data_IF_589324611023
#
_entry.id   IF_589324611023
#
_cell.length_a   1.000
_cell.length_b   1.000
_cell.length_c   1.000
_cell.angle_alpha   90.00
_cell.angle_beta   90.00
_cell.angle_gamma   90.00
#
_symmetry.space_group_name_H-M   'P 1'
#
loop_
_entity.id
_entity.type
_entity.pdbx_description
1 polymer ?
#
# COMPACT_ATOMS: atom_id res chain seq x y z
N UNK A 1 2.18 -10.50 15.53
CA UNK A 1 3.30 -10.89 14.51
C UNK A 1 2.22 -11.83 13.35
N UNK A 2 2.21 -11.32 12.24
CA UNK A 2 1.37 -11.50 11.64
C UNK A 2 1.70 -13.20 10.66
N UNK A 3 0.88 -13.77 10.32
CA UNK A 3 1.29 -15.20 9.63
C UNK A 3 0.59 -14.84 7.83
N UNK A 4 1.28 -15.15 6.86
CA UNK A 4 0.49 -14.97 5.89
C UNK A 4 0.83 -16.35 5.30
N UNK A 5 -0.58 -16.83 4.80
CA UNK A 5 -0.74 -18.02 4.43
C UNK A 5 -0.71 -18.12 2.23
N UNK A 6 0.52 -18.59 1.78
CA UNK A 6 0.90 -18.34 0.33
C UNK A 6 -0.21 -19.41 -0.64
N UNK A 7 -0.56 -18.47 -1.83
CA UNK A 7 -1.66 -19.33 -2.52
C UNK A 7 -3.86 -19.17 -1.98
N UNK A 8 -3.31 -18.57 -0.75
CA UNK A 8 -5.08 -17.90 -0.22
C UNK A 8 -5.29 -16.72 0.06
N UNK A 9 -6.31 -16.38 -0.92
CA UNK A 9 -6.56 -14.88 -0.90
C UNK A 9 -7.12 -14.91 0.37
N UNK A 10 -6.43 -13.31 1.29
CA UNK A 10 -7.30 -13.11 2.71
C UNK A 10 -7.75 -12.00 2.18
N UNK A 11 -9.50 -11.89 2.96
CA UNK A 11 -9.80 -10.26 2.95
C UNK A 11 -9.02 -9.96 4.09
N UNK A 12 -9.32 -7.97 4.00
CA UNK A 12 -9.03 -7.01 4.92
C UNK A 12 -8.28 -7.55 6.29
N UNK A 13 -7.49 -7.89 6.90
CA UNK A 13 -7.24 -7.87 8.32
C UNK A 13 -6.53 -6.81 8.73
N UNK A 14 -6.87 -6.58 10.29
CA UNK A 14 -5.98 -5.20 11.45
C UNK A 14 -5.25 -5.90 11.70
N UNK A 15 -3.74 -5.24 11.29
CA UNK A 15 -2.81 -5.68 11.73
C UNK A 15 -2.33 -5.62 12.73
N UNK A 16 -2.71 -4.11 13.22
CA UNK A 16 -2.44 -2.86 13.98
C UNK A 16 -3.25 -2.32 14.45
N UNK A 17 -4.18 -1.92 15.99
CA UNK A 17 -5.06 -1.08 16.04
C UNK A 17 -3.98 0.38 16.94
N UNK A 18 -3.03 0.73 16.55
CA UNK A 18 -2.39 1.61 17.25
C UNK A 18 -3.14 2.90 17.19
N UNK A 19 -3.43 3.94 17.92
CA UNK A 19 -3.69 5.36 18.29
C UNK A 19 -2.11 6.33 18.02
N UNK A 20 -2.44 7.01 16.93
CA UNK A 20 -1.62 7.85 17.05
C UNK A 20 -1.37 8.64 17.84
N UNK A 21 -0.34 9.21 18.74
CA UNK A 21 -0.16 10.32 19.52
C UNK A 21 0.78 11.16 18.81
N UNK A 22 0.68 12.14 19.40
CA UNK A 22 1.19 13.54 18.43
C UNK A 22 2.59 13.72 18.04
N UNK A 23 3.67 12.81 18.59
CA UNK A 23 4.77 12.85 18.34
C UNK A 23 5.11 12.34 16.78
N UNK A 24 4.15 11.11 16.80
CA UNK A 24 4.08 9.89 15.72
C UNK A 24 3.44 10.31 14.93
N UNK A 25 2.43 11.48 15.22
CA UNK A 25 1.76 11.87 13.90
C UNK A 25 2.35 13.61 13.25
N UNK A 26 3.43 13.81 14.25
CA UNK A 26 4.45 14.77 13.65
C UNK A 26 5.42 14.02 12.61
N UNK A 27 5.79 13.27 13.30
CA UNK A 27 6.83 12.28 12.35
C UNK A 27 6.11 11.94 11.21
N UNK A 28 5.24 11.32 11.03
CA UNK A 28 4.47 11.09 9.72
C UNK A 28 4.18 12.22 9.02
N UNK A 29 3.76 13.51 9.14
CA UNK A 29 4.11 14.39 8.88
C UNK A 29 5.20 14.77 7.99
N UNK A 30 6.39 14.94 8.52
CA UNK A 30 7.68 15.03 8.36
C UNK A 30 8.03 14.13 7.23
N UNK A 31 7.78 12.78 7.56
CA UNK A 31 8.04 11.70 6.17
C UNK A 31 7.13 12.04 5.60
N UNK A 32 6.15 12.64 5.20
CA UNK A 32 4.89 12.58 3.97
C UNK A 32 5.48 13.91 2.94
N UNK A 33 6.23 15.18 3.79
CA UNK A 33 6.57 15.84 3.24
C UNK A 33 7.73 16.09 2.22
N UNK A 34 9.17 14.52 3.70
CA UNK A 34 10.08 14.34 2.86
C UNK A 34 9.61 13.12 1.25
N UNK A 35 8.57 13.06 1.49
CA UNK A 35 8.30 11.92 0.09
C UNK A 35 8.99 10.48 0.58
N UNK A 36 8.95 9.97 1.84
CA UNK A 36 9.55 9.03 2.45
C UNK A 36 9.20 7.47 1.51
N UNK A 37 9.61 6.90 1.24
CA UNK A 37 9.11 5.33 0.74
C UNK A 37 9.20 4.11 1.73
N UNK A 38 8.11 3.40 1.68
CA UNK A 38 7.72 2.48 2.42
C UNK A 38 8.42 1.22 2.04
N UNK A 39 9.33 0.87 1.75
CA UNK A 39 9.97 -0.84 1.35
C UNK A 39 9.37 -1.83 2.22
N UNK A 40 9.25 -2.98 1.63
CA UNK A 40 8.92 -4.03 2.10
C UNK A 40 9.54 -5.34 0.82
N UNK A 41 9.57 -6.66 1.48
CA UNK A 41 10.80 -7.64 0.57
C UNK A 41 10.02 -8.90 1.42
N UNK A 42 9.42 -9.66 0.01
CA UNK A 42 9.17 -11.08 0.24
C UNK A 42 9.93 -11.83 -0.46
N UNK A 43 10.35 -13.07 -0.02
CA UNK A 43 11.61 -13.79 -0.73
C UNK A 43 12.49 -13.38 -1.77
N UNK A 44 13.27 -12.31 -1.00
CA UNK A 44 14.08 -11.29 -1.46
C UNK A 44 13.81 -10.27 -2.76
N UNK A 45 12.12 -10.64 -3.43
CA UNK A 45 11.48 -9.42 -4.06
C UNK A 45 11.09 -8.06 -3.52
N UNK A 46 11.49 -7.00 -3.92
CA UNK A 46 11.31 -5.67 -3.77
C UNK A 46 9.97 -6.02 -3.68
N UNK A 47 8.58 -5.03 -3.06
CA UNK A 47 7.56 -4.63 -2.92
C UNK A 47 7.55 -3.46 -4.27
N UNK A 48 6.73 -3.65 -5.10
CA UNK A 48 6.41 -3.09 -5.96
C UNK A 48 4.89 -2.38 -6.56
N UNK A 49 4.81 -0.65 -6.90
CA UNK A 49 3.71 -0.39 -7.20
C UNK A 49 3.33 0.04 -8.40
N UNK A 50 2.18 -0.34 -9.26
CA UNK A 50 1.96 -0.38 -10.65
C UNK A 50 1.62 0.83 -10.31
N UNK A 51 2.33 1.87 -11.54
CA UNK A 51 1.23 2.79 -12.06
C UNK A 51 0.98 2.64 -13.24
N UNK A 52 -0.23 2.48 -13.85
CA UNK A 52 -0.82 2.90 -14.79
C UNK A 52 -0.60 4.24 -15.48
N UNK A 53 0.24 4.16 -16.75
CA UNK A 53 0.07 5.60 -17.38
C UNK A 53 -0.94 5.51 -18.90
N UNK A 54 -1.44 6.24 -18.71
CA UNK A 54 -3.21 6.37 -19.58
C UNK A 54 -2.39 7.47 -20.53
N UNK A 55 -1.73 6.99 -22.18
CA UNK A 55 -1.08 8.15 -22.76
C UNK A 55 -1.55 7.80 -24.07
N UNK A 56 -3.10 7.97 -24.28
CA UNK A 56 -3.73 7.77 -25.29
C UNK A 56 -4.04 6.50 -25.79
N UNK A 57 -3.39 5.60 -26.37
CA UNK A 57 -3.62 4.87 -26.92
C UNK A 57 -2.34 3.44 -26.55
N UNK A 58 -1.64 3.59 -25.89
CA UNK A 58 -0.33 2.89 -25.17
C UNK A 58 -0.59 2.89 -23.83
N UNK A 59 -0.94 1.97 -22.53
CA UNK A 59 -0.97 1.67 -21.36
C UNK A 59 0.52 1.22 -21.42
N UNK A 60 1.36 2.15 -20.85
CA UNK A 60 2.82 1.98 -20.09
C UNK A 60 2.38 1.45 -18.63
N UNK A 61 2.52 0.03 -18.32
CA UNK A 61 2.52 0.25 -17.02
C UNK A 61 3.80 0.49 -16.12
N UNK A 62 3.91 1.47 -15.72
CA UNK A 62 5.55 1.44 -15.30
C UNK A 62 5.50 0.97 -13.46
N UNK A 63 6.66 0.12 -13.11
CA UNK A 63 6.37 -0.15 -11.90
C UNK A 63 7.47 0.30 -11.06
N UNK A 64 7.07 0.99 -9.84
CA UNK A 64 8.07 1.29 -9.08
C UNK A 64 8.32 0.66 -7.70
N UNK A 65 9.79 1.03 -6.81
CA UNK A 65 9.63 0.32 -6.07
C UNK A 65 9.57 1.21 -4.70
N UNK A 66 8.69 0.40 -4.06
CA UNK A 66 8.07 1.30 -2.76
C UNK A 66 7.10 1.76 -2.73
N UNK A 67 5.78 2.08 -1.70
CA UNK A 67 5.03 3.24 -2.18
C UNK A 67 5.01 3.95 -1.10
N UNK A 68 4.72 5.20 -1.52
CA UNK A 68 5.15 6.51 -0.72
C UNK A 68 4.05 6.54 1.08
N UNK A 69 4.24 6.51 2.24
CA UNK A 69 3.97 6.81 3.35
C UNK A 69 2.77 7.48 3.35
N UNK A 70 2.32 8.34 2.51
CA UNK A 70 1.03 9.16 2.58
C UNK A 70 1.04 10.06 1.36
N UNK A 71 0.11 10.81 1.04
CA UNK A 71 -0.22 11.95 0.33
C UNK A 71 -0.59 13.58 1.14
N UNK A 72 -0.14 14.89 0.49
CA UNK A 72 -1.01 15.60 0.99
C UNK A 72 -2.07 15.49 0.07
N UNK A 73 -3.43 16.57 0.78
CA UNK A 73 -4.71 16.69 0.00
C UNK A 73 -5.70 17.35 1.08
N UNK A 74 -6.29 17.93 0.29
CA UNK A 74 -7.52 18.78 0.57
C UNK A 74 -8.88 18.00 1.05
N UNK A 75 -9.96 18.52 2.18
CA UNK A 75 -10.97 17.93 1.84
C UNK A 75 -11.71 18.85 1.20
N UNK A 76 -12.92 18.36 0.49
CA UNK A 76 -13.67 18.86 -1.01
C UNK A 76 -14.53 20.28 0.06
N UNK A 77 -14.31 21.47 -0.60
CA UNK A 77 -14.55 22.76 0.19
C UNK A 77 -13.65 23.34 1.05
N UNK A 78 -12.58 22.68 1.63
CA UNK A 78 -11.66 23.63 2.04
C UNK A 78 -10.45 23.72 1.14
N UNK A 79 -9.71 24.78 1.46
CA UNK A 79 -8.13 24.96 0.85
C UNK A 79 -7.59 24.48 1.81
N UNK A 80 -7.52 23.89 3.38
CA UNK A 80 -6.56 23.60 4.00
C UNK A 80 -6.05 22.30 3.78
N UNK A 81 -4.44 22.18 3.40
CA UNK A 81 -3.92 20.89 3.18
C UNK A 81 -3.61 19.78 4.39
N UNK A 82 -4.26 18.94 4.69
CA UNK A 82 -3.80 17.84 5.34
C UNK A 82 -3.03 17.25 4.65
N UNK A 83 -2.84 16.13 5.83
CA UNK A 83 -1.62 14.88 5.53
C UNK A 83 -2.38 13.58 5.76
N UNK A 84 -2.52 12.60 4.59
CA UNK A 84 -3.48 11.67 4.82
C UNK A 84 -1.98 10.24 4.77
N UNK A 85 -1.79 9.36 5.34
CA UNK A 85 -1.31 8.20 5.60
C UNK A 85 -2.26 6.83 5.12
N UNK A 86 -1.25 6.14 3.79
CA UNK A 86 -1.54 4.93 3.20
C UNK A 86 -2.09 3.64 4.28
N UNK A 87 -2.76 3.83 4.80
CA UNK A 87 -2.81 2.46 6.15
C UNK A 87 -3.13 1.14 5.33
N UNK A 88 -4.55 1.59 4.39
CA UNK A 88 -4.83 0.50 4.40
C UNK A 88 -3.98 -0.34 3.02
N UNK A 89 -3.31 -1.34 2.56
CA UNK A 89 -2.77 -2.04 1.65
C UNK A 89 -3.23 -3.57 1.15
N UNK A 90 -3.29 -3.46 -0.22
CA UNK A 90 -3.78 -4.66 -0.87
C UNK A 90 -2.40 -5.06 -1.38
N UNK A 91 -2.06 -5.92 -1.60
CA UNK A 91 -1.03 -6.89 -1.66
C UNK A 91 -1.14 -7.98 -2.92
N UNK A 92 -0.66 -7.80 -3.98
CA UNK A 92 -0.64 -8.88 -5.01
C UNK A 92 0.61 -9.97 -4.85
N UNK A 93 0.30 -11.18 -4.76
CA UNK A 93 1.73 -11.77 -4.86
C UNK A 93 1.80 -12.83 -5.77
N UNK A 94 2.60 -12.87 -6.84
CA UNK A 94 2.28 -13.56 -8.22
C UNK A 94 3.61 -14.61 -7.83
N UNK A 95 2.76 -16.35 -8.34
CA UNK A 95 3.29 -17.25 -8.06
C UNK A 95 3.58 -17.97 -9.14
N UNK A 96 4.73 -19.01 -9.16
CA UNK A 96 5.20 -20.14 -10.30
C UNK A 96 4.64 -21.47 -9.72
N UNK A 97 3.98 -22.33 -9.65
CA UNK A 97 3.60 -23.23 -9.00
C UNK A 97 4.75 -24.57 -10.07
N UNK A 98 5.27 -25.67 -9.18
CA UNK A 98 5.98 -26.73 -9.78
C UNK A 98 5.39 -27.73 -9.98
N UNK A 99 5.01 -28.09 -11.10
CA UNK A 99 3.63 -29.46 -11.64
C UNK A 99 4.57 -30.59 -10.94
N UNK A 100 5.91 -31.01 -10.55
CA UNK A 100 6.82 -32.03 -10.08
C UNK A 100 6.36 -32.31 -8.87
N UNK A 101 6.64 -31.43 -7.79
CA UNK A 101 7.03 -31.46 -6.74
C UNK A 101 5.92 -30.58 -5.40
N UNK A 102 4.83 -30.07 -6.35
CA UNK A 102 3.84 -29.40 -5.60
C UNK A 102 4.00 -27.68 -4.82
N UNK A 103 5.83 -27.87 -5.13
CA UNK A 103 6.55 -26.50 -4.87
C UNK A 103 6.14 -25.23 -5.72
N UNK A 104 6.39 -24.42 -5.10
CA UNK A 104 5.36 -22.57 -5.27
C UNK A 104 6.90 -21.83 -5.38
N UNK A 105 7.08 -20.84 -6.02
CA UNK A 105 7.97 -20.10 -6.04
C UNK A 105 6.96 -18.46 -6.23
N UNK A 106 7.74 -17.56 -5.55
CA UNK A 106 7.49 -16.79 -5.72
C UNK A 106 8.23 -15.69 -7.20
N UNK A 107 6.96 -15.14 -8.18
CA UNK A 107 7.83 -13.83 -9.04
C UNK A 107 7.11 -12.82 -9.24
N UNK A 108 6.72 -12.42 -8.34
CA UNK A 108 6.15 -10.70 -7.87
C UNK A 108 5.75 -10.49 -6.59
N UNK A 109 5.80 -9.56 -6.38
CA UNK A 109 5.07 -9.01 -4.68
C UNK A 109 4.58 -6.94 -5.47
N UNK A 110 3.74 -7.30 -5.67
CA UNK A 110 2.79 -5.81 -5.69
C UNK A 110 1.99 -5.21 -4.68
N UNK A 111 1.99 -4.09 -4.52
CA UNK A 111 1.22 -3.05 -3.63
C UNK A 111 0.34 -1.92 -4.04
N UNK A 112 -0.95 -1.74 -3.96
CA UNK A 112 -1.69 -0.71 -4.06
C UNK A 112 -1.98 -0.05 -2.74
N UNK A 113 -1.70 1.03 -2.82
CA UNK A 113 -1.83 1.98 -1.22
C UNK A 113 -3.26 2.33 -1.16
N UNK A 114 -3.87 2.18 -0.35
CA UNK A 114 -5.58 2.70 0.27
C UNK A 114 -5.45 3.95 1.28
N UNK A 115 -6.39 4.60 1.15
CA UNK A 115 -7.18 5.67 2.48
C UNK A 115 -7.54 4.49 3.35
N UNK A 116 -8.46 4.26 2.79
CA UNK A 116 -9.49 3.32 2.83
C UNK A 116 -9.87 2.12 2.19
N UNK A 117 -10.31 1.06 3.02
CA UNK A 117 -11.27 -0.39 2.30
C UNK A 117 -12.54 0.48 1.47
N UNK A 118 -12.05 -0.03 -0.03
CA UNK A 118 -13.17 0.55 -0.74
C UNK A 118 -14.98 -0.62 -0.90
N UNK A 119 -14.63 -1.34 -0.10
CA UNK A 119 -15.59 -1.98 0.61
C UNK A 119 -16.43 -1.95 1.43
N UNK A 120 -16.44 -0.52 2.40
CA UNK A 120 -17.61 -0.12 2.71
C UNK A 120 -17.49 1.09 2.34
N UNK A 121 -18.94 1.90 2.13
CA UNK A 121 -19.05 3.22 2.06
C UNK A 121 -18.84 3.81 3.91
N UNK A 122 -17.52 4.10 4.32
CA UNK A 122 -17.32 4.29 5.76
C UNK A 122 -16.16 5.56 5.54
N UNK A 123 -16.63 6.93 5.67
CA UNK A 123 -15.72 8.35 5.74
C UNK A 123 -15.33 7.90 7.11
N UNK A 124 -14.76 7.43 7.52
CA UNK A 124 -13.41 7.62 8.76
C UNK A 124 -12.46 8.19 8.12
N UNK A 125 -12.07 9.81 7.69
CA UNK A 125 -10.76 9.91 8.00
C UNK A 125 -10.01 10.42 8.73
N UNK A 126 -8.77 9.88 8.90
CA UNK A 126 -7.96 9.42 9.86
C UNK A 126 -6.69 10.75 9.32
N UNK A 127 -7.11 12.27 9.37
CA UNK A 127 -6.62 12.85 9.05
C UNK A 127 -5.46 13.28 10.47
N UNK A 128 -4.01 12.83 10.12
CA UNK A 128 -2.42 13.11 11.21
C UNK A 128 -2.59 14.53 11.10
#
# INVERSE_FOLDING_TARGET
MYTFNMREDQPCEVLCGIVLGAEAAKNFKEKIDGNYRVNLILDNLPVVVRRHRCNGSQSTTTCAQGFYVGFKGNYAGSDEVKHFVYNHLSFRVMFRKHLVNDSAQIVGFEVTPFRFLLSTFVLFAASV
#
